data_IF_195911748976
#
_entry.id   IF_195911748976
#
_cell.length_a   1.000
_cell.length_b   1.000
_cell.length_c   1.000
_cell.angle_alpha   90.00
_cell.angle_beta   90.00
_cell.angle_gamma   90.00
#
_symmetry.space_group_name_H-M   'P 1'
#
loop_
_entity.id
_entity.type
_entity.pdbx_description
1 polymer ?
#
# COMPACT_ATOMS: atom_id res chain seq x y z
N UNK A 1 -29.21 -0.16 -28.86
CA UNK A 1 -29.32 -1.53 -28.44
C UNK A 1 -28.22 -2.01 -27.59
N UNK A 2 -28.68 -2.49 -26.37
CA UNK A 2 -27.92 -2.69 -25.04
C UNK A 2 -27.71 -4.27 -24.89
N UNK A 3 -26.22 -4.45 -25.59
CA UNK A 3 -25.26 -5.92 -25.17
C UNK A 3 -25.00 -5.74 -24.35
N UNK A 4 -24.51 -4.99 -22.86
CA UNK A 4 -24.15 -5.22 -21.98
C UNK A 4 -24.33 -5.67 -20.55
N UNK A 5 -25.56 -6.70 -21.17
CA UNK A 5 -26.39 -7.07 -19.75
C UNK A 5 -25.84 -8.39 -19.42
N UNK A 6 -25.47 -9.61 -20.09
CA UNK A 6 -25.32 -10.60 -19.99
C UNK A 6 -23.95 -11.12 -19.38
N UNK A 7 -23.04 -10.49 -19.84
CA UNK A 7 -21.42 -10.34 -19.71
C UNK A 7 -21.07 -10.05 -18.32
N UNK A 8 -21.27 -8.93 -17.81
CA UNK A 8 -21.21 -8.50 -16.76
C UNK A 8 -20.80 -9.29 -15.20
N UNK A 9 -22.04 -10.19 -14.93
CA UNK A 9 -21.99 -11.42 -14.00
C UNK A 9 -21.01 -12.38 -14.21
N UNK A 10 -21.53 -12.62 -15.49
CA UNK A 10 -20.31 -13.91 -15.55
C UNK A 10 -18.84 -13.12 -15.33
N UNK A 11 -18.14 -12.37 -16.08
CA UNK A 11 -16.92 -11.75 -15.98
C UNK A 11 -16.63 -11.33 -14.54
N UNK A 12 -17.80 -10.79 -13.65
CA UNK A 12 -17.56 -10.87 -12.03
C UNK A 12 -17.62 -12.72 -11.52
N UNK A 13 -18.02 -13.21 -11.51
CA UNK A 13 -17.81 -14.75 -11.26
C UNK A 13 -16.25 -14.99 -11.81
N UNK A 14 -16.07 -15.31 -12.94
CA UNK A 14 -14.49 -15.10 -13.74
C UNK A 14 -13.77 -14.71 -12.95
N UNK A 15 -13.58 -13.18 -12.41
CA UNK A 15 -12.55 -12.31 -11.37
C UNK A 15 -12.75 -13.00 -9.95
N UNK A 16 -14.19 -13.34 -9.36
CA UNK A 16 -13.62 -13.72 -8.10
C UNK A 16 -12.88 -15.46 -8.05
N UNK A 17 -13.37 -16.21 -9.26
CA UNK A 17 -12.69 -17.25 -9.26
C UNK A 17 -10.76 -17.20 -9.26
N UNK A 18 -10.93 -16.38 -10.08
CA UNK A 18 -9.23 -16.02 -10.16
C UNK A 18 -8.85 -15.61 -8.89
N UNK A 19 -9.61 -14.78 -7.89
CA UNK A 19 -9.10 -13.92 -7.08
C UNK A 19 -8.77 -15.24 -5.91
N UNK A 20 -9.81 -16.24 -5.84
CA UNK A 20 -9.86 -17.42 -4.84
C UNK A 20 -8.67 -17.99 -5.11
N UNK A 21 -8.41 -18.30 -6.40
CA UNK A 21 -6.84 -19.05 -6.65
C UNK A 21 -5.93 -18.67 -6.46
N UNK A 22 -5.90 -17.96 -6.23
CA UNK A 22 -4.29 -16.80 -6.54
C UNK A 22 -3.93 -16.16 -5.71
N UNK A 23 -4.76 -14.70 -5.74
CA UNK A 23 -4.31 -13.50 -4.45
C UNK A 23 -4.95 -13.99 -2.67
N UNK A 24 -6.00 -14.98 -2.64
CA UNK A 24 -6.42 -15.36 -1.53
C UNK A 24 -5.84 -16.67 -1.27
N UNK A 25 -5.54 -17.66 -1.68
CA UNK A 25 -4.28 -18.58 -1.70
C UNK A 25 -3.73 -18.60 -0.70
N UNK A 26 -3.73 -19.45 0.08
CA UNK A 26 -2.49 -19.30 1.08
C UNK A 26 -2.55 -18.02 2.08
N UNK A 27 -3.34 -17.26 1.83
CA UNK A 27 -3.32 -15.98 2.27
C UNK A 27 -4.55 -15.46 3.41
N UNK A 28 -5.60 -15.68 3.08
CA UNK A 28 -6.40 -15.82 3.75
C UNK A 28 -7.75 -17.00 3.33
N UNK A 29 -8.16 -18.13 4.17
CA UNK A 29 -8.80 -18.87 4.13
C UNK A 29 -10.27 -18.16 3.76
N UNK A 30 -10.56 -17.86 4.37
CA UNK A 30 -12.26 -16.87 4.93
C UNK A 30 -12.14 -16.30 3.00
N UNK A 31 -11.50 -15.15 2.86
CA UNK A 31 -11.84 -14.58 0.76
C UNK A 31 -11.73 -15.85 0.37
N UNK A 32 -10.61 -16.51 0.48
CA UNK A 32 -10.37 -17.47 -0.80
C UNK A 32 -12.03 -18.36 -0.63
N UNK A 33 -12.69 -18.72 0.64
CA UNK A 33 -13.96 -19.33 0.33
C UNK A 33 -15.18 -18.56 -0.08
N UNK A 34 -15.17 -17.60 0.50
CA UNK A 34 -16.02 -16.33 -0.23
C UNK A 34 -15.88 -16.21 -1.46
N UNK A 35 -14.78 -15.87 -2.06
CA UNK A 35 -14.73 -15.69 -3.17
C UNK A 35 -15.30 -16.87 -4.29
N UNK A 36 -14.49 -18.14 -3.81
CA UNK A 36 -14.94 -19.60 -4.34
C UNK A 36 -16.49 -19.37 -4.44
N UNK A 37 -17.24 -18.92 -3.54
CA UNK A 37 -18.60 -18.90 -3.23
C UNK A 37 -20.03 -18.53 -4.54
N UNK A 38 -19.31 -16.53 -4.85
CA UNK A 38 -19.20 -15.53 -5.36
C UNK A 38 -18.96 -16.25 -7.14
N UNK A 39 -17.93 -17.29 -7.69
CA UNK A 39 -17.66 -17.79 -9.04
C UNK A 39 -19.08 -18.90 -8.83
N UNK A 40 -18.87 -19.56 -7.38
CA UNK A 40 -20.04 -20.80 -8.09
C UNK A 40 -21.60 -20.24 -7.87
N UNK A 41 -21.61 -19.19 -7.52
CA UNK A 41 -23.08 -18.31 -7.24
C UNK A 41 -23.50 -17.68 -8.43
N UNK A 42 -24.12 -18.06 -9.28
CA UNK A 42 -24.91 -16.98 -10.69
C UNK A 42 -25.53 -15.55 -10.12
N UNK A 43 -26.57 -15.81 -8.88
CA UNK A 43 -27.28 -14.99 -8.67
C UNK A 43 -26.25 -14.10 -7.73
N UNK A 44 -25.29 -14.52 -7.29
CA UNK A 44 -24.72 -13.66 -6.36
C UNK A 44 -23.60 -12.75 -6.90
N UNK A 45 -22.94 -13.10 -8.10
CA UNK A 45 -22.26 -12.65 -9.34
C UNK A 45 -23.06 -11.76 -9.74
N UNK A 46 -24.28 -11.61 -9.56
CA UNK A 46 -25.12 -10.65 -10.71
C UNK A 46 -25.53 -9.40 -9.67
N UNK A 47 -26.06 -9.58 -8.42
CA UNK A 47 -25.72 -8.87 -7.52
C UNK A 47 -24.92 -7.82 -7.11
N UNK A 48 -23.86 -8.62 -6.92
CA UNK A 48 -22.09 -7.73 -7.02
C UNK A 48 -22.00 -6.78 -8.23
N UNK A 49 -22.22 -7.78 -10.08
CA UNK A 49 -22.21 -6.70 -11.02
C UNK A 49 -23.08 -5.81 -11.10
N UNK A 50 -24.17 -5.22 -10.28
CA UNK A 50 -24.60 -4.04 -9.96
C UNK A 50 -24.40 -2.81 -9.74
N UNK A 51 -22.60 -3.01 -8.93
CA UNK A 51 -21.71 -2.03 -8.92
C UNK A 51 -21.12 -1.90 -10.36
N UNK A 52 -20.51 -0.15 -10.14
CA UNK A 52 -20.07 0.14 -11.46
C UNK A 52 -18.80 -1.10 -11.77
N UNK A 53 -18.30 -0.82 -12.53
CA UNK A 53 -16.77 -1.94 -12.77
C UNK A 53 -15.82 -1.52 -12.26
N UNK A 54 -15.13 -0.44 -11.75
CA UNK A 54 -13.71 0.00 -10.70
C UNK A 54 -14.46 -0.42 -9.40
N UNK A 55 -15.61 -0.93 -9.01
CA UNK A 55 -15.99 -0.97 -7.37
C UNK A 55 -16.55 -2.75 -7.20
N UNK A 56 -16.16 -3.66 -8.29
CA UNK A 56 -16.64 -4.93 -8.41
C UNK A 56 -14.94 -6.04 -7.91
N UNK A 57 -14.36 -4.97 -6.99
CA UNK A 57 -13.04 -5.77 -6.82
C UNK A 57 -13.68 -6.40 -5.68
N UNK A 58 -13.35 -7.66 -5.66
CA UNK A 58 -13.04 -8.89 -4.38
C UNK A 58 -12.93 -8.04 -3.18
N UNK A 59 -11.49 -7.41 -3.10
CA UNK A 59 -11.25 -6.71 -1.59
C UNK A 59 -12.42 -5.92 -1.06
N UNK A 60 -12.25 -4.87 -2.02
CA UNK A 60 -13.46 -3.94 -1.51
C UNK A 60 -15.03 -4.62 -1.26
N UNK A 61 -15.27 -5.24 -2.27
CA UNK A 61 -16.93 -5.79 -1.48
C UNK A 61 -16.21 -6.60 -0.12
N UNK A 62 -15.76 -7.26 0.17
CA UNK A 62 -15.24 -8.21 1.35
C UNK A 62 -14.70 -7.38 2.49
N UNK A 63 -13.92 -6.23 2.13
CA UNK A 63 -13.92 -5.11 3.36
C UNK A 63 -15.12 -4.28 3.71
N UNK A 64 -16.22 -4.15 2.77
CA UNK A 64 -17.47 -3.37 3.29
C UNK A 64 -18.15 -4.14 4.44
N UNK A 65 -18.34 -5.43 3.74
CA UNK A 65 -19.10 -6.46 4.57
C UNK A 65 -17.84 -5.97 6.10
N UNK A 66 -16.78 -6.16 6.38
CA UNK A 66 -16.55 -6.11 7.47
C UNK A 66 -15.91 -4.74 8.47
N UNK A 67 -16.51 -4.43 7.27
CA UNK A 67 -16.87 -2.70 7.66
C UNK A 67 -17.73 -2.33 8.49
N UNK A 68 -19.16 -3.34 8.21
CA UNK A 68 -20.31 -3.27 8.54
C UNK A 68 -20.43 -4.23 9.65
N UNK A 69 -19.57 -5.35 10.37
CA UNK A 69 -19.85 -5.76 11.41
C UNK A 69 -19.79 -7.19 10.68
N UNK A 70 -19.29 -7.88 9.86
CA UNK A 70 -19.47 -9.20 8.67
C UNK A 70 -18.80 -9.99 9.66
N UNK A 71 -19.07 -11.00 10.76
CA UNK A 71 -18.01 -12.09 11.24
C UNK A 71 -17.31 -12.48 10.27
N UNK A 72 -15.82 -13.31 10.76
CA UNK A 72 -15.44 -14.04 9.84
C UNK A 72 -16.14 -15.12 9.81
N UNK A 73 -16.72 -15.60 8.99
CA UNK A 73 -18.12 -17.30 8.78
C UNK A 73 -17.94 -17.50 7.54
N UNK A 74 -18.34 -19.11 7.47
CA UNK A 74 -18.44 -19.66 6.08
C UNK A 74 -19.06 -18.42 5.23
N UNK A 75 -19.39 -19.08 3.92
CA UNK A 75 -19.59 -18.46 2.77
C UNK A 75 -21.02 -18.21 2.89
N UNK A 76 -22.02 -19.05 3.60
CA UNK A 76 -23.44 -18.87 3.28
C UNK A 76 -23.91 -17.72 4.14
N UNK A 77 -23.16 -17.78 5.58
CA UNK A 77 -23.56 -16.86 6.33
C UNK A 77 -23.31 -15.51 6.07
N UNK A 78 -21.78 -15.36 5.17
CA UNK A 78 -21.68 -14.15 4.77
C UNK A 78 -22.70 -13.95 3.56
N UNK A 79 -23.00 -15.16 2.97
CA UNK A 79 -23.45 -14.39 1.58
C UNK A 79 -25.10 -13.72 2.57
N UNK A 80 -25.94 -14.39 3.20
CA UNK A 80 -26.63 -14.15 3.99
C UNK A 80 -26.81 -12.67 4.76
N UNK A 81 -25.46 -12.08 5.27
CA UNK A 81 -25.11 -11.23 5.79
C UNK A 81 -25.19 -10.02 4.36
N UNK A 82 -24.26 -10.75 3.45
CA UNK A 82 -24.38 -9.60 2.35
C UNK A 82 -25.77 -9.18 1.66
N UNK A 83 -26.24 -10.34 1.44
CA UNK A 83 -27.63 -9.27 0.80
C UNK A 83 -28.99 -9.15 1.76
N UNK A 84 -28.66 -9.17 3.37
CA UNK A 84 -29.52 -8.80 4.21
C UNK A 84 -29.06 -6.90 4.29
N UNK A 85 -28.29 -6.78 3.97
CA UNK A 85 -27.29 -5.56 4.20
C UNK A 85 -26.88 -4.85 2.44
N UNK A 86 -27.52 -5.41 1.70
CA UNK A 86 -26.86 -4.85 0.27
C UNK A 86 -26.91 -3.30 0.21
N UNK A 87 -27.97 -2.52 0.32
CA UNK A 87 -28.16 -1.34 0.41
C UNK A 87 -26.67 -0.69 1.28
N UNK A 88 -26.53 -1.00 2.37
CA UNK A 88 -25.74 -0.48 3.27
C UNK A 88 -24.17 -0.49 2.75
N UNK A 89 -23.94 -2.34 2.65
CA UNK A 89 -22.82 -2.51 2.05
C UNK A 89 -22.75 -2.09 0.36
N UNK A 90 -23.48 -1.50 -0.38
CA UNK A 90 -23.02 -0.68 -1.64
C UNK A 90 -22.66 0.79 -1.36
N UNK A 91 -23.01 1.30 -0.19
CA UNK A 91 -22.89 2.59 -0.19
C UNK A 91 -21.58 2.83 0.55
N UNK A 92 -21.13 1.77 1.71
CA UNK A 92 -19.49 1.67 1.59
C UNK A 92 -19.10 1.63 0.59
N UNK A 93 -19.37 0.82 -0.80
CA UNK A 93 -18.03 -0.01 -1.51
C UNK A 93 -18.16 1.00 -2.34
N UNK A 94 -19.39 2.26 -2.86
CA UNK A 94 -19.37 3.08 -3.72
C UNK A 94 -18.16 4.35 -2.76
N UNK A 95 -17.96 4.52 -1.40
CA UNK A 95 -17.78 5.97 -1.30
C UNK A 95 -16.57 5.43 -0.51
N UNK A 96 -15.77 4.44 -0.59
CA UNK A 96 -14.47 3.79 -0.69
C UNK A 96 -13.52 3.23 -1.46
N UNK A 97 -12.42 3.19 -1.36
CA UNK A 97 -11.20 2.57 -2.21
C UNK A 97 -10.44 1.52 -1.35
N UNK A 98 -10.14 0.72 -2.31
CA UNK A 98 -8.85 -0.46 -1.39
C UNK A 98 -8.01 0.14 -1.44
N UNK A 99 -7.63 0.95 -0.16
CA UNK A 99 -5.96 1.84 0.29
C UNK A 99 -5.55 1.33 1.29
N UNK A 100 -4.51 0.05 1.03
CA UNK A 100 -3.87 -0.57 2.15
C UNK A 100 -2.58 0.06 2.19
N UNK A 101 -2.86 0.63 3.39
CA UNK A 101 -1.64 1.22 4.49
C UNK A 101 -0.54 0.10 4.81
N UNK A 102 0.59 -0.15 4.55
CA UNK A 102 1.27 -1.10 5.27
C UNK A 102 2.46 -0.31 5.79
N UNK A 103 2.79 -0.80 7.12
CA UNK A 103 3.42 0.29 7.67
C UNK A 103 5.46 -0.99 7.67
N UNK A 104 4.81 -1.64 7.59
CA UNK A 104 6.26 -2.64 7.87
C UNK A 104 7.29 -2.64 6.61
N UNK A 105 6.26 -1.97 5.69
CA UNK A 105 7.23 -1.79 4.24
C UNK A 105 8.12 -0.28 4.27
N UNK A 106 8.13 0.50 5.82
CA UNK A 106 9.22 1.19 5.87
C UNK A 106 10.25 0.34 6.24
N UNK A 107 10.32 -0.97 6.75
CA UNK A 107 11.77 -2.00 7.22
C UNK A 107 12.31 -2.48 6.02
N UNK A 108 11.52 -2.25 4.55
CA UNK A 108 12.37 -2.27 3.22
C UNK A 108 13.19 -0.92 2.91
N UNK A 109 12.23 -0.24 2.74
CA UNK A 109 12.39 1.55 2.87
C UNK A 109 13.88 1.81 3.81
N UNK A 110 14.21 1.79 4.88
CA UNK A 110 14.58 2.45 5.72
C UNK A 110 16.11 1.71 5.66
N UNK A 111 16.54 1.13 4.94
CA UNK A 111 18.15 0.90 4.46
C UNK A 111 18.45 2.06 3.14
N UNK A 112 17.68 2.36 2.51
CA UNK A 112 17.83 3.24 1.32
C UNK A 112 17.90 5.00 1.85
N UNK A 113 16.78 4.93 2.93
CA UNK A 113 16.59 6.28 3.48
C UNK A 113 17.96 6.61 3.79
N UNK A 114 18.97 5.33 5.31
CA UNK A 114 19.79 5.52 5.33
C UNK A 114 20.95 6.14 4.94
N UNK A 115 21.10 5.03 3.58
CA UNK A 115 22.03 5.49 2.62
C UNK A 115 22.13 6.89 1.80
N UNK A 116 20.74 7.28 1.86
CA UNK A 116 20.73 8.66 1.50
C UNK A 116 21.31 9.95 2.47
N UNK A 117 20.58 9.59 3.82
CA UNK A 117 21.19 10.39 5.13
C UNK A 117 22.71 10.34 5.06
N UNK A 118 23.26 9.50 4.91
CA UNK A 118 24.84 8.92 5.08
C UNK A 118 25.68 9.95 3.77
N UNK A 119 25.17 10.20 2.63
CA UNK A 119 25.76 10.67 1.50
C UNK A 119 25.69 12.04 1.46
N UNK A 120 24.22 12.59 2.11
CA UNK A 120 24.02 13.95 2.14
C UNK A 120 24.21 14.67 3.18
N UNK A 121 24.27 14.02 4.49
CA UNK A 121 24.70 14.51 5.88
C UNK A 121 23.52 15.63 5.91
N UNK A 122 22.35 15.19 5.71
CA UNK A 122 21.18 16.48 5.70
C UNK A 122 19.98 15.86 6.51
N UNK A 123 19.05 16.47 7.32
CA UNK A 123 18.12 15.54 7.52
C UNK A 123 16.99 15.17 6.22
N UNK A 124 16.18 14.52 6.52
CA UNK A 124 15.62 14.00 5.11
C UNK A 124 13.59 14.28 4.73
N UNK A 125 13.85 14.77 3.91
CA UNK A 125 12.35 15.69 3.56
C UNK A 125 11.63 14.35 2.95
N UNK A 126 10.52 13.51 3.67
CA UNK A 126 10.14 12.41 3.04
C UNK A 126 8.76 12.74 2.49
N UNK A 127 8.55 12.63 0.84
CA UNK A 127 7.75 13.22 0.03
C UNK A 127 6.79 11.22 -0.44
N UNK A 128 5.92 10.79 0.46
CA UNK A 128 5.41 9.31 -0.16
C UNK A 128 4.11 9.89 -1.38
N UNK A 129 4.04 9.44 -2.59
CA UNK A 129 3.48 9.17 -3.60
C UNK A 129 1.91 8.07 -3.11
N UNK A 130 0.86 8.46 -3.23
CA UNK A 130 -0.03 7.54 -2.55
C UNK A 130 0.27 7.02 -1.53
N UNK A 131 0.30 8.04 -0.52
CA UNK A 131 0.41 7.77 0.75
C UNK A 131 -0.76 6.84 1.61
N UNK A 132 -1.65 7.25 1.44
CA UNK A 132 -3.06 6.66 2.20
C UNK A 132 -3.24 7.55 3.18
N UNK A 133 -3.14 6.73 4.61
CA UNK A 133 -3.11 7.36 5.92
C UNK A 133 -1.48 7.99 6.26
N UNK A 134 -0.62 7.95 5.13
CA UNK A 134 0.84 7.96 5.73
C UNK A 134 1.76 7.66 6.82
N UNK A 135 1.02 6.24 6.86
CA UNK A 135 2.06 5.35 7.98
C UNK A 135 3.39 5.21 7.52
N UNK A 136 3.58 5.03 6.26
CA UNK A 136 5.47 4.82 5.66
C UNK A 136 6.03 6.36 5.62
N UNK A 137 5.47 7.36 5.90
CA UNK A 137 5.81 8.50 6.33
C UNK A 137 6.46 9.04 7.98
N UNK A 138 6.36 7.85 8.70
CA UNK A 138 6.60 7.82 10.06
C UNK A 138 7.80 6.53 10.40
N UNK A 139 8.96 6.70 9.40
CA UNK A 139 10.36 5.72 10.09
C UNK A 139 10.09 5.71 11.06
N UNK A 140 11.17 6.70 11.47
CA UNK A 140 11.66 7.23 12.66
C UNK A 140 11.01 7.11 13.92
N UNK A 141 9.62 6.55 13.82
CA UNK A 141 9.07 6.46 14.88
C UNK A 141 8.71 5.16 15.12
N UNK A 142 9.02 4.37 14.57
CA UNK A 142 9.22 2.73 14.25
C UNK A 142 10.35 2.00 15.35
N UNK A 143 10.15 1.13 15.77
CA UNK A 143 11.42 0.19 15.83
C UNK A 143 11.32 -1.11 14.65
N UNK A 144 12.83 -1.56 14.42
CA UNK A 144 13.20 -2.42 13.35
C UNK A 144 13.97 -3.63 14.02
N UNK A 145 13.72 -4.74 13.27
CA UNK A 145 14.33 -6.14 14.10
C UNK A 145 14.85 -6.89 12.08
N UNK A 146 16.14 -6.55 12.04
CA UNK A 146 16.83 -7.12 11.10
C UNK A 146 17.56 -8.65 11.10
N UNK A 147 16.80 -9.80 10.76
CA UNK A 147 16.61 -11.26 10.83
C UNK A 147 16.97 -11.44 12.29
N UNK A 148 16.56 -11.34 13.28
CA UNK A 148 15.85 -11.06 14.98
C UNK A 148 17.53 -10.92 15.31
N UNK A 149 18.42 -10.20 14.70
CA UNK A 149 19.98 -9.56 15.43
C UNK A 149 19.80 -8.45 15.45
N UNK A 150 20.04 -7.30 14.43
CA UNK A 150 20.11 -5.96 14.45
C UNK A 150 18.92 -5.13 14.88
N UNK A 151 18.91 -4.48 15.47
CA UNK A 151 17.48 -3.94 16.32
C UNK A 151 17.81 -2.37 15.94
N UNK A 152 16.94 -1.64 15.28
CA UNK A 152 17.16 0.24 15.33
C UNK A 152 15.75 0.50 15.98
N UNK A 153 15.93 2.00 16.26
CA UNK A 153 14.79 2.58 17.13
C UNK A 153 14.07 1.64 18.36
N UNK A 154 12.86 2.68 19.27
CA UNK A 154 12.38 2.36 19.86
C UNK A 154 10.77 2.53 20.14
N UNK A 155 10.74 2.88 19.05
CA UNK A 155 8.97 3.49 19.22
C UNK A 155 8.02 1.79 18.53
N UNK A 156 7.13 2.40 18.47
CA UNK A 156 6.08 1.90 17.51
C UNK A 156 5.59 1.84 16.51
N UNK A 157 4.78 0.53 15.65
CA UNK A 157 5.22 -0.93 15.53
C UNK A 157 6.70 -1.31 15.85
N UNK A 158 7.19 -2.49 16.14
CA UNK A 158 8.58 -3.16 16.14
C UNK A 158 7.99 -4.01 14.31
N UNK A 159 8.58 -3.73 13.38
CA UNK A 159 8.58 -4.14 12.08
C UNK A 159 10.14 -4.86 11.80
N UNK A 160 9.45 -6.02 11.80
CA UNK A 160 10.23 -7.19 11.89
C UNK A 160 10.60 -7.88 10.02
N UNK A 161 12.36 -7.93 9.55
CA UNK A 161 12.26 -8.14 8.21
C UNK A 161 13.33 -9.19 8.23
N UNK A 162 13.58 -10.39 7.29
CA UNK A 162 14.51 -11.14 7.26
C UNK A 162 15.19 -10.68 5.74
N UNK A 163 16.46 -10.84 5.58
CA UNK A 163 17.44 -10.49 4.68
C UNK A 163 17.97 -11.16 4.41
N UNK A 164 18.63 -10.84 3.20
CA UNK A 164 19.69 -11.62 2.31
C UNK A 164 20.64 -10.62 1.56
N UNK A 165 21.74 -11.51 1.69
CA UNK A 165 22.46 -10.52 0.76
C UNK A 165 23.23 -9.77 2.36
N UNK A 166 23.91 -8.43 1.92
CA UNK A 166 24.19 -7.09 2.86
C UNK A 166 23.64 -6.07 2.62
N UNK A 167 22.46 -5.72 3.11
CA UNK A 167 21.49 -4.67 2.80
C UNK A 167 22.46 -3.26 4.02
N UNK A 168 22.43 -2.19 3.64
CA UNK A 168 23.15 -1.35 4.37
C UNK A 168 22.09 -1.23 5.46
N UNK A 169 22.10 -1.37 6.64
CA UNK A 169 21.43 -1.35 7.58
C UNK A 169 22.00 0.04 8.23
N UNK A 170 21.30 1.03 8.58
CA UNK A 170 21.61 2.06 9.01
C UNK A 170 22.20 1.90 10.50
N UNK A 171 23.29 2.07 10.85
CA UNK A 171 24.29 2.09 12.56
C UNK A 171 23.27 2.81 13.50
N UNK A 172 22.43 4.34 13.15
CA UNK A 172 21.44 5.08 13.59
C UNK A 172 20.20 5.41 12.69
N UNK A 173 19.28 5.70 12.99
CA UNK A 173 18.17 5.91 12.70
C UNK A 173 18.54 7.60 11.84
N UNK A 174 18.14 7.52 10.56
CA UNK A 174 17.98 8.89 9.87
C UNK A 174 17.26 9.66 10.35
N UNK A 175 17.60 11.36 10.37
CA UNK A 175 17.28 12.07 10.53
C UNK A 175 15.89 12.87 9.63
N UNK A 176 14.45 12.59 9.97
CA UNK A 176 13.21 12.69 9.35
C UNK A 176 13.50 14.63 9.70
N UNK A 177 12.68 15.55 8.56
CA UNK A 177 12.39 16.69 9.10
C UNK A 177 11.86 17.46 8.79
N UNK A 178 10.86 16.70 7.63
CA UNK A 178 9.56 17.09 7.08
C UNK A 178 8.78 15.19 6.24
N UNK A 179 7.80 15.65 6.29
CA UNK A 179 6.78 15.14 5.88
C UNK A 179 6.01 15.00 5.30
N UNK A 180 5.27 14.72 3.90
CA UNK A 180 4.26 15.20 2.52
C UNK A 180 4.12 14.03 2.03
N UNK A 181 3.01 14.17 1.60
CA UNK A 181 2.40 13.27 0.90
C UNK A 181 1.51 13.63 -0.29
N UNK A 182 1.06 13.24 -1.21
CA UNK A 182 0.50 13.04 -2.76
C UNK A 182 -0.80 11.90 -2.73
N UNK A 183 -2.23 12.18 -2.31
CA UNK A 183 -2.52 10.61 -2.80
C UNK A 183 -4.16 11.37 -3.69
N UNK A 184 -4.80 10.56 -4.66
CA UNK A 184 -6.06 10.52 -4.97
C UNK A 184 -6.89 11.09 -3.94
N UNK A 185 -6.83 10.10 -3.07
CA UNK A 185 -8.01 10.38 -1.65
C UNK A 185 -6.78 10.07 -0.38
N UNK A 186 -6.39 11.14 0.29
CA UNK A 186 -5.81 11.50 1.37
C UNK A 186 -6.84 10.82 2.52
N UNK A 187 -6.41 9.94 3.54
CA UNK A 187 -7.37 9.18 4.41
C UNK A 187 -6.71 10.07 5.77
N UNK A 188 -7.53 10.53 6.67
CA UNK A 188 -7.25 10.86 8.25
C UNK A 188 -7.18 9.75 9.10
N UNK A 189 -5.85 8.78 9.44
CA UNK A 189 -5.63 8.33 10.32
C UNK A 189 -6.16 8.60 11.70
N UNK A 190 -6.47 9.67 11.94
CA UNK A 190 -6.92 9.53 12.95
C UNK A 190 -8.11 9.66 13.43
N UNK A 191 -9.06 9.62 12.36
CA UNK A 191 -10.31 9.73 12.02
C UNK A 191 -10.91 8.52 12.43
N UNK A 192 -11.83 8.23 13.21
CA UNK A 192 -11.88 6.66 14.12
C UNK A 192 -13.25 5.50 12.92
N UNK A 193 -13.63 6.54 11.74
CA UNK A 193 -14.14 5.93 11.13
C UNK A 193 -13.20 5.74 9.89
N UNK A 194 -12.24 5.96 9.75
CA UNK A 194 -11.43 5.92 8.51
C UNK A 194 -10.31 4.75 9.36
N UNK A 195 -10.14 4.83 10.34
CA UNK A 195 -9.27 3.91 11.47
C UNK A 195 -9.96 2.36 11.12
N UNK A 196 -11.32 2.08 10.84
CA UNK A 196 -12.05 1.03 11.14
C UNK A 196 -12.01 1.01 9.82
N UNK A 197 -12.28 1.89 8.35
CA UNK A 197 -11.91 1.17 7.33
C UNK A 197 -10.80 0.48 7.32
N UNK A 198 -9.70 1.22 7.45
CA UNK A 198 -7.93 0.77 7.35
C UNK A 198 -7.88 -0.50 7.94
N UNK A 199 -8.83 -1.24 8.85
CA UNK A 199 -8.65 -2.02 9.38
C UNK A 199 -9.32 -3.43 9.12
N UNK A 200 -10.25 -2.69 8.34
CA UNK A 200 -11.29 -3.82 7.46
C UNK A 200 -10.40 -4.30 6.39
N UNK A 201 -9.90 -3.54 5.53
CA UNK A 201 -8.76 -3.61 4.26
C UNK A 201 -7.97 -4.92 4.59
N UNK A 202 -7.50 -5.35 5.69
CA UNK A 202 -6.74 -6.60 6.58
C UNK A 202 -7.63 -7.69 6.37
N UNK A 203 -7.08 -8.89 5.54
CA UNK A 203 -7.80 -9.89 5.10
C UNK A 203 -7.69 -10.58 6.74
N UNK A 204 -8.68 -11.13 6.97
CA UNK A 204 -9.10 -12.45 8.35
C UNK A 204 -7.86 -13.54 8.03
N UNK A 205 -6.99 -13.70 9.37
CA UNK A 205 -6.00 -14.39 8.96
C UNK A 205 -4.98 -14.00 9.19
N UNK A 206 -4.72 -12.50 9.17
CA UNK A 206 -3.49 -11.15 8.49
C UNK A 206 -3.33 -10.40 9.98
N UNK A 207 -3.86 -11.23 11.54
CA UNK A 207 -3.53 -10.46 12.66
C UNK A 207 -2.38 -9.95 12.95
N UNK A 208 -1.21 -10.17 12.77
CA UNK A 208 -0.45 -9.71 12.68
C UNK A 208 0.48 -8.36 12.13
N UNK A 209 -0.74 -8.61 11.17
CA UNK A 209 -0.25 -7.10 9.91
C UNK A 209 -1.68 -6.25 10.57
N UNK A 210 -2.38 -7.13 10.91
CA UNK A 210 -3.76 -5.79 11.94
C UNK A 210 -3.28 -5.16 13.38
N UNK A 211 -2.47 -5.89 14.12
CA UNK A 211 -1.52 -5.68 15.03
C UNK A 211 -0.52 -4.39 14.47
N UNK A 212 0.43 -4.33 13.46
CA UNK A 212 0.74 -3.63 13.12
C UNK A 212 0.30 -2.23 12.79
N UNK A 213 -0.65 -2.49 11.86
CA UNK A 213 -1.18 -1.53 11.37
C UNK A 213 -2.04 -0.07 12.74
N UNK A 214 -2.35 -1.06 13.56
CA UNK A 214 -2.87 -0.43 14.77
C UNK A 214 -2.09 0.56 16.00
N UNK A 215 -1.01 -0.39 15.69
CA UNK A 215 0.19 0.31 16.46
C UNK A 215 0.75 1.56 15.80
N UNK A 216 0.80 1.13 14.12
CA UNK A 216 1.11 2.65 13.87
C UNK A 216 0.24 3.84 13.67
N UNK A 217 -1.34 3.46 13.34
CA UNK A 217 -2.07 4.60 13.87
C UNK A 217 -2.46 4.84 15.02
N UNK A 218 -2.12 4.19 16.21
CA UNK A 218 -1.57 4.89 17.23
C UNK A 218 -0.79 5.53 17.55
N UNK A 219 0.36 4.92 17.11
CA UNK A 219 1.32 6.36 17.27
C UNK A 219 1.41 7.68 16.40
N UNK A 220 0.79 7.50 15.28
CA UNK A 220 -0.25 8.84 14.26
C UNK A 220 -0.77 9.27 15.63
N UNK A 221 -1.46 9.27 15.71
CA UNK A 221 -2.25 9.69 16.73
C UNK A 221 -1.98 9.96 18.06
N UNK A 222 -0.77 9.67 18.45
CA UNK A 222 -0.03 9.99 19.80
C UNK A 222 0.48 11.69 19.97
N UNK A 223 0.14 12.36 20.98
CA UNK A 223 0.52 13.47 21.48
C UNK A 223 1.92 13.57 20.91
N UNK A 224 2.01 14.86 20.33
CA UNK A 224 3.50 15.30 20.22
C UNK A 224 4.45 14.87 18.49
N UNK A 225 3.44 13.93 18.11
CA UNK A 225 3.18 13.19 16.70
C UNK A 225 3.58 14.65 15.64
N UNK A 226 4.43 15.07 14.81
CA UNK A 226 4.43 15.84 13.82
C UNK A 226 3.71 15.32 13.03
N UNK A 227 2.66 15.22 12.28
CA UNK A 227 1.36 14.76 11.60
C UNK A 227 1.87 14.93 9.76
N UNK A 228 2.35 14.11 8.93
CA UNK A 228 2.60 14.27 7.77
C UNK A 228 1.31 15.17 7.15
N UNK A 229 1.51 15.90 6.19
CA UNK A 229 0.79 17.14 5.70
C UNK A 229 0.55 16.22 4.44
N UNK A 230 -0.55 15.81 4.50
CA UNK A 230 -1.17 14.92 3.25
C UNK A 230 -1.92 15.84 2.27
N UNK A 231 -1.58 15.83 1.06
CA UNK A 231 -2.63 16.59 -0.06
C UNK A 231 -3.44 15.86 -1.29
N UNK A 232 -5.29 16.44 -1.44
CA UNK A 232 -5.41 15.44 -2.19
C UNK A 232 -4.45 16.07 -3.95
N UNK A 233 -4.79 15.15 -4.90
CA UNK A 233 -4.59 15.36 -6.44
C UNK A 233 -3.86 14.39 -6.83
N UNK A 234 -3.73 14.56 -7.98
CA UNK A 234 -2.91 13.18 -9.18
C UNK A 234 -1.08 13.81 -8.98
N UNK A 235 -0.34 12.86 -8.34
CA UNK A 235 0.47 12.50 -8.60
C UNK A 235 1.65 13.77 -9.54
N UNK A 236 0.96 13.61 -10.65
CA UNK A 236 2.16 14.36 -11.84
C UNK A 236 2.24 15.73 -11.55
N UNK A 237 0.73 16.37 -11.11
CA UNK A 237 0.46 17.54 -11.25
C UNK A 237 1.09 18.03 -9.67
N UNK A 238 1.16 17.16 -8.92
CA UNK A 238 1.58 18.01 -7.42
C UNK A 238 2.88 17.84 -6.93
N UNK A 239 3.88 16.21 -7.23
CA UNK A 239 4.76 16.24 -6.74
C UNK A 239 6.07 17.05 -6.89
N UNK A 240 6.09 18.20 -8.20
CA UNK A 240 7.19 19.04 -8.23
C UNK A 240 6.65 20.41 -7.16
N UNK A 241 5.46 20.26 -6.82
CA UNK A 241 5.09 21.57 -5.93
C UNK A 241 5.88 21.75 -4.31
N UNK A 242 5.23 19.88 -3.57
CA UNK A 242 6.17 18.97 -2.70
C UNK A 242 7.23 19.10 -2.47
N UNK A 243 8.64 18.94 -3.66
CA UNK A 243 9.95 19.33 -3.41
C UNK A 243 9.98 20.02 -3.85
N UNK A 244 9.29 21.43 -4.67
CA UNK A 244 10.01 22.77 -4.14
C UNK A 244 9.44 23.58 -2.47
N UNK A 245 8.35 23.01 -1.76
CA UNK A 245 8.50 23.04 -0.79
C UNK A 245 9.68 23.19 0.24
N UNK A 246 10.42 22.22 0.09
CA UNK A 246 11.20 20.98 1.15
C UNK A 246 12.39 22.35 1.23
N UNK A 247 12.68 22.61 2.52
CA UNK A 247 13.59 23.86 2.75
C UNK A 247 15.03 23.38 2.20
N UNK A 248 15.88 24.51 1.79
CA UNK A 248 17.47 23.99 1.43
C UNK A 248 18.78 23.61 1.99
N UNK A 249 17.86 23.17 3.48
CA UNK A 249 18.79 22.03 4.52
C UNK A 249 18.05 20.85 4.33
N UNK A 250 17.39 20.84 3.64
CA UNK A 250 17.27 18.55 3.54
C UNK A 250 17.33 18.29 2.09
N UNK A 251 17.00 17.42 2.65
CA UNK A 251 17.16 16.44 0.92
C UNK A 251 16.17 15.43 0.60
N UNK A 252 15.31 16.06 -0.22
CA UNK A 252 14.49 15.80 -0.69
C UNK A 252 14.12 14.31 -0.98
N UNK A 253 13.17 13.48 -0.73
CA UNK A 253 13.46 11.87 -1.17
C UNK A 253 11.86 11.65 -1.61
N UNK A 254 11.61 11.82 -2.54
CA UNK A 254 10.28 11.05 -3.36
C UNK A 254 10.37 9.49 -2.87
N UNK A 255 9.28 9.18 -2.87
CA UNK A 255 9.02 7.20 -2.42
C UNK A 255 7.85 6.87 -2.50
N UNK A 256 7.61 5.77 -3.57
CA UNK A 256 6.19 5.30 -3.62
C UNK A 256 6.67 3.82 -3.05
N UNK A 257 5.32 2.99 -2.95
CA UNK A 257 5.25 1.84 -2.96
C UNK A 257 3.79 1.13 -3.12
N UNK A 258 4.02 0.10 -4.31
CA UNK A 258 2.78 -0.79 -4.96
C UNK A 258 1.75 0.61 -4.95
N UNK A 259 2.34 2.04 -6.19
CA UNK A 259 1.38 2.91 -6.22
C UNK A 259 1.49 3.27 -7.83
N UNK A 260 2.34 3.02 -8.48
CA UNK A 260 2.62 2.97 -9.68
C UNK A 260 2.07 2.37 -10.50
N UNK A 261 1.76 0.97 -10.39
CA UNK A 261 0.97 -0.40 -10.85
C UNK A 261 -0.57 0.16 -11.39
N UNK A 262 -0.91 1.23 -10.90
CA UNK A 262 -2.29 1.41 -11.08
C UNK A 262 -2.75 2.64 -11.86
N UNK A 263 -1.17 3.20 -12.47
CA UNK A 263 -0.93 4.08 -13.21
C UNK A 263 -1.23 3.45 -15.13
N UNK A 264 -1.64 4.00 -15.95
CA UNK A 264 -1.12 3.95 -17.51
C UNK A 264 0.35 4.26 -18.02
N UNK A 265 0.97 3.33 -18.46
CA UNK A 265 2.29 3.23 -18.64
C UNK A 265 3.17 4.69 -19.12
N UNK A 266 1.91 5.80 -19.89
CA UNK A 266 2.23 6.98 -20.33
C UNK A 266 2.57 8.32 -19.34
N UNK A 267 1.80 7.78 -18.43
CA UNK A 267 1.77 8.66 -16.71
C UNK A 267 2.64 8.75 -16.03
N UNK A 268 2.71 7.11 -16.03
CA UNK A 268 4.64 6.51 -15.29
C UNK A 268 5.68 6.97 -16.24
N UNK A 269 5.54 6.87 -17.24
CA UNK A 269 6.97 7.46 -17.54
C UNK A 269 6.99 9.03 -17.39
N UNK A 270 5.92 9.96 -17.84
CA UNK A 270 5.60 11.77 -17.39
C UNK A 270 5.95 11.72 -16.04
N UNK A 271 5.97 10.51 -15.15
CA UNK A 271 6.17 10.60 -13.49
C UNK A 271 7.57 10.48 -13.52
N UNK A 272 8.20 10.03 -14.01
CA UNK A 272 9.84 9.64 -14.41
C UNK A 272 10.37 10.66 -14.72
N UNK A 273 10.01 11.26 -15.84
CA UNK A 273 10.43 12.74 -16.63
C UNK A 273 10.54 13.67 -15.35
N UNK A 274 9.21 13.72 -14.80
CA UNK A 274 9.21 15.40 -13.86
C UNK A 274 10.00 14.51 -12.68
N UNK A 275 10.35 13.57 -12.14
CA UNK A 275 11.31 13.74 -11.18
C UNK A 275 12.88 14.11 -11.60
N UNK A 276 13.16 12.98 -12.96
CA UNK A 276 14.37 13.62 -13.22
C UNK A 276 14.50 14.86 -13.90
N UNK A 277 13.92 15.53 -13.38
CA UNK A 277 14.10 17.26 -13.49
C UNK A 277 14.38 18.11 -11.89
N UNK A 278 13.97 17.62 -10.99
CA UNK A 278 13.93 17.69 -9.56
C UNK A 278 15.03 17.57 -9.29
N UNK A 279 15.48 18.18 -8.12
CA UNK A 279 16.55 18.02 -6.95
C UNK A 279 15.70 17.39 -5.70
N UNK A 280 15.45 16.02 -5.92
CA UNK A 280 15.65 15.12 -5.72
C UNK A 280 16.06 13.53 -5.44
N UNK A 281 16.03 12.76 -4.45
CA UNK A 281 16.10 11.26 -4.72
C UNK A 281 14.75 10.88 -4.72
N UNK A 282 14.97 9.63 -5.40
CA UNK A 282 13.42 8.62 -5.96
C UNK A 282 13.72 7.39 -5.97
N UNK A 283 13.13 7.02 -4.50
CA UNK A 283 12.94 5.67 -4.41
C UNK A 283 11.97 4.84 -4.53
N UNK A 284 11.68 3.97 -5.17
CA UNK A 284 10.47 3.22 -6.03
C UNK A 284 10.65 1.57 -5.01
N UNK A 285 9.38 0.73 -5.04
CA UNK A 285 9.27 -0.51 -4.45
C UNK A 285 7.86 -0.60 -5.34
N UNK A 286 7.92 -1.70 -6.52
CA UNK A 286 6.97 -1.71 -7.02
C UNK A 286 7.22 -3.12 -7.34
N UNK A 287 6.50 -3.90 -7.91
CA UNK A 287 6.29 -4.97 -9.19
C UNK A 287 7.33 -4.66 -10.30
N UNK A 288 7.49 -3.76 -10.65
CA UNK A 288 8.40 -3.30 -11.88
C UNK A 288 9.43 -2.25 -11.52
N UNK A 289 10.44 -1.99 -11.91
CA UNK A 289 10.93 -0.77 -12.20
C UNK A 289 10.81 -0.03 -13.46
N UNK A 290 11.59 1.62 -13.53
CA UNK A 290 11.16 2.60 -14.47
C UNK A 290 13.12 2.26 -14.54
N UNK A 291 12.87 2.08 -16.03
CA UNK A 291 14.86 1.93 -16.21
C UNK A 291 15.20 3.53 -17.06
N UNK A 292 16.35 3.72 -17.37
CA UNK A 292 16.88 5.30 -17.54
C UNK A 292 15.98 6.11 -18.73
N UNK A 293 15.49 4.82 -19.77
CA UNK A 293 14.64 5.30 -20.79
C UNK A 293 12.79 5.49 -20.21
N UNK A 294 12.56 5.43 -19.20
CA UNK A 294 11.49 5.21 -18.57
C UNK A 294 10.46 3.96 -18.81
N UNK A 295 11.08 3.25 -19.41
CA UNK A 295 10.51 1.75 -19.88
C UNK A 295 10.46 1.08 -18.51
N UNK A 296 9.05 0.18 -18.66
CA UNK A 296 8.75 -0.66 -17.53
C UNK A 296 9.22 -1.97 -17.50
N UNK A 297 10.30 -2.57 -16.71
CA UNK A 297 10.77 -3.51 -16.44
C UNK A 297 10.25 -4.24 -15.28
N UNK A 298 9.69 -5.93 -15.76
CA UNK A 298 8.82 -6.46 -14.86
C UNK A 298 10.14 -6.77 -13.28
N UNK A 299 9.46 -7.21 -12.57
CA UNK A 299 10.68 -7.69 -11.11
C UNK A 299 10.71 -9.27 -11.65
N UNK A 300 12.33 -9.38 -11.31
CA UNK A 300 12.37 -10.87 -12.24
C UNK A 300 11.74 -11.99 -11.07
N UNK A 301 11.16 -11.17 -10.38
CA UNK A 301 10.44 -12.47 -9.08
C UNK A 301 8.88 -12.29 -9.13
N UNK A 302 7.71 -12.83 -9.94
CA UNK A 302 6.23 -12.22 -9.82
C UNK A 302 6.00 -12.04 -8.66
N UNK A 303 5.82 -12.24 -7.66
CA UNK A 303 5.58 -12.13 -6.25
C UNK A 303 6.46 -11.39 -5.60
N UNK A 304 7.37 -10.78 -6.26
CA UNK A 304 7.88 -9.61 -5.04
C UNK A 304 8.18 -8.47 -6.01
N UNK A 305 8.26 -6.89 -4.98
CA UNK A 305 8.68 -6.16 -5.57
C UNK A 305 10.77 -5.56 -5.61
N UNK A 306 10.57 -4.53 -7.19
CA UNK A 306 11.92 -4.46 -7.06
C UNK A 306 11.90 -3.00 -6.42
N UNK A 307 12.52 -3.19 -5.20
CA UNK A 307 13.32 -1.51 -4.74
C UNK A 307 14.34 -1.18 -5.10
N UNK A 308 14.33 0.28 -5.73
CA UNK A 308 15.42 0.97 -6.89
C UNK A 308 15.27 2.24 -6.13
N UNK A 309 16.92 2.75 -6.13
CA UNK A 309 17.06 4.12 -5.74
C UNK A 309 17.45 4.81 -7.25
N UNK A 310 17.04 5.94 -7.37
CA UNK A 310 17.17 6.92 -8.65
C UNK A 310 17.49 6.02 -10.14
N UNK A 311 16.21 5.27 -10.28
CA UNK A 311 16.60 3.96 -11.62
C UNK A 311 17.11 2.96 -11.20
N UNK A 312 17.57 2.80 -10.15
CA UNK A 312 18.83 1.67 -9.88
C UNK A 312 18.15 0.33 -9.12
N UNK A 313 17.80 -0.36 -9.43
CA UNK A 313 17.54 -1.76 -8.62
C UNK A 313 18.54 -1.73 -7.72
N UNK A 314 18.52 -1.69 -6.29
CA UNK A 314 18.90 -2.42 -5.47
C UNK A 314 18.60 -3.60 -4.45
N UNK A 315 17.49 -3.92 -4.89
CA UNK A 315 16.78 -5.06 -3.90
C UNK A 315 15.67 -5.74 -4.34
N UNK A 316 15.18 -7.18 -4.14
CA UNK A 316 13.63 -7.43 -3.97
C UNK A 316 13.06 -7.72 -3.08
N UNK A 317 11.97 -6.94 -2.33
CA UNK A 317 11.48 -7.43 -1.24
C UNK A 317 9.84 -7.94 -1.39
N UNK A 318 9.61 -8.45 0.08
CA UNK A 318 7.87 -8.82 -0.07
C UNK A 318 7.29 -7.79 -0.17
N UNK A 319 5.82 -8.07 -0.82
CA UNK A 319 4.93 -6.96 -1.17
C UNK A 319 4.36 -5.85 0.35
N UNK A 320 4.20 -7.01 1.40
CA UNK A 320 4.01 -6.31 3.08
C UNK A 320 5.71 -5.96 3.79
N UNK A 321 7.07 -5.70 3.32
CA UNK A 321 7.93 -5.41 4.12
C UNK A 321 8.62 -6.32 4.92
N UNK A 322 8.40 -7.60 4.65
CA UNK A 322 8.54 -9.09 5.28
C UNK A 322 10.37 -9.21 5.43
N UNK A 323 10.44 -9.08 3.96
CA UNK A 323 11.53 -9.87 3.40
C UNK A 323 12.63 -9.05 2.27
N UNK A 324 13.95 -8.89 2.35
CA UNK A 324 14.38 -8.02 1.60
C UNK A 324 15.65 -8.27 1.34
N UNK A 325 15.84 -8.79 0.12
CA UNK A 325 16.70 -9.50 -0.72
C UNK A 325 17.56 -8.15 -1.64
N UNK A 326 18.98 -8.54 -0.70
CA UNK A 326 19.75 -7.40 -1.47
C UNK A 326 21.02 -7.67 -2.23
N UNK A 327 20.68 -7.32 -3.30
CA UNK A 327 21.48 -7.27 -4.79
C UNK A 327 22.95 -6.92 -4.93
N UNK A 328 22.95 -6.00 -4.23
CA UNK A 328 24.17 -4.95 -4.60
C UNK A 328 25.13 -4.82 -3.26
#
# INVERSE_FOLDING_TARGET
>A
MDQGGTGAPAHTAATYGQYAGTWFAGHSPVYAAWAAHVAATASLAALIATLPPDKRQPNLVFAATQFLGCPDADPATWEAFLRGNWPAVRTVVLGHRTQTNEPRRCATLLPVFGLIAARTRRPLALIEVGPSAGLCLLPDLYSYEYDGVTRLGTGAPLLRCTTTGTPPIPAAMPRIGSRAGVDLNPLDGTDPEMVRWLEALVWPGQDGRLATLRAALATLASPGTERPRLVAGDLNERVAELVADVPPTHTAVVFHSAVLAYLPPGQRARFAATLATLDCHWVSNENFFLDDSGATVPSAHGDRFTLALDGRPLAHTGQHGATLDWIR
#
